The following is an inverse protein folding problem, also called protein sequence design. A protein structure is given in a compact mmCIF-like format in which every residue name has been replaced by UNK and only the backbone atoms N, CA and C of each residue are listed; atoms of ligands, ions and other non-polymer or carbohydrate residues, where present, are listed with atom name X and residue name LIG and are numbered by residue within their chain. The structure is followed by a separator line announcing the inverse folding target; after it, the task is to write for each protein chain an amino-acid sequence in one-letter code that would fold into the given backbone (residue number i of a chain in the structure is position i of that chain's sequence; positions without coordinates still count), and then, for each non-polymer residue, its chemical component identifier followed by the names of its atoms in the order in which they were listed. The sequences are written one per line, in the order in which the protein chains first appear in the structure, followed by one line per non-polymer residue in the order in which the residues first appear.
data_IF_901929680779
#
_entry.id   IF_901929680779
#
_cell.length_a   1.000
_cell.length_b   1.000
_cell.length_c   1.000
_cell.angle_alpha   90.00
_cell.angle_beta   90.00
_cell.angle_gamma   90.00
#
_symmetry.space_group_name_H-M   'P 1'
#
loop_
_entity.id
_entity.type
_entity.pdbx_description
1 polymer ?
#
# COMPACT_ATOMS: atom_id res chain seq x y z
N UNK A 1 69.47 62.46 -8.92
CA UNK A 1 68.82 62.30 -10.07
C UNK A 1 67.91 60.79 -9.50
N UNK A 2 68.67 60.03 -8.06
CA UNK A 2 67.70 58.93 -7.85
C UNK A 2 66.24 59.04 -6.71
N UNK A 3 65.90 60.34 -6.49
CA UNK A 3 65.05 60.57 -5.14
C UNK A 3 63.68 60.80 -6.01
N UNK A 4 63.73 61.35 -7.13
CA UNK A 4 62.14 61.54 -8.20
C UNK A 4 61.71 60.36 -8.74
N UNK A 5 62.52 59.23 -9.21
CA UNK A 5 61.93 57.93 -9.66
C UNK A 5 61.53 57.15 -8.94
N UNK A 6 61.56 56.76 -7.29
CA UNK A 6 61.04 56.27 -6.11
C UNK A 6 59.49 57.27 -6.29
N UNK A 7 59.24 58.17 -6.02
CA UNK A 7 58.50 58.68 -6.11
C UNK A 7 57.10 58.03 -7.48
N UNK A 8 57.47 58.26 -8.28
CA UNK A 8 56.80 57.69 -9.25
C UNK A 8 56.23 56.38 -9.28
N UNK A 9 56.84 55.56 -8.59
CA UNK A 9 56.53 53.93 -8.94
C UNK A 9 55.64 53.95 -7.59
N UNK A 10 55.62 54.60 -6.35
CA UNK A 10 54.78 54.26 -5.26
C UNK A 10 53.70 54.67 -5.72
N UNK A 11 53.12 55.73 -6.77
CA UNK A 11 51.54 56.39 -6.66
C UNK A 11 51.28 55.50 -7.88
N UNK A 12 52.02 54.37 -8.57
CA UNK A 12 51.77 53.70 -9.61
C UNK A 12 50.61 52.32 -8.99
N UNK A 13 51.87 51.77 -8.14
CA UNK A 13 51.39 50.95 -6.97
C UNK A 13 50.30 50.56 -6.10
N UNK A 14 49.94 52.04 -5.95
CA UNK A 14 48.55 52.43 -5.06
C UNK A 14 47.45 52.60 -5.67
N UNK A 15 47.72 52.98 -6.81
CA UNK A 15 46.09 53.06 -8.13
C UNK A 15 46.19 51.47 -8.19
N UNK A 16 46.59 50.45 -8.47
CA UNK A 16 46.59 48.96 -9.16
C UNK A 16 45.99 48.09 -7.96
N UNK A 17 46.29 48.51 -6.73
CA UNK A 17 45.56 47.54 -5.80
C UNK A 17 44.37 47.67 -5.35
N UNK A 18 43.70 48.58 -5.83
CA UNK A 18 42.04 49.10 -5.71
C UNK A 18 41.22 48.79 -6.71
N UNK A 19 42.06 48.03 -7.87
CA UNK A 19 41.20 48.48 -9.15
C UNK A 19 40.95 46.10 -9.01
N UNK A 20 42.03 45.47 -8.38
CA UNK A 20 41.93 43.86 -8.14
C UNK A 20 41.20 43.74 -7.33
N UNK A 21 40.73 44.20 -6.47
CA UNK A 21 39.10 43.98 -5.15
C UNK A 21 38.21 44.49 -5.88
N UNK A 22 38.14 45.26 -6.92
CA UNK A 22 36.17 45.21 -7.47
C UNK A 22 36.24 44.06 -8.40
N UNK A 23 37.53 43.63 -9.01
CA UNK A 23 36.56 42.66 -9.92
C UNK A 23 36.58 41.47 -9.28
N UNK A 24 36.92 40.89 -8.02
CA UNK A 24 36.68 40.02 -7.52
C UNK A 24 35.06 40.19 -6.59
N UNK A 25 35.15 41.23 -6.24
CA UNK A 25 33.60 41.11 -5.22
C UNK A 25 32.51 41.03 -6.60
N UNK A 26 32.76 41.47 -7.91
CA UNK A 26 31.59 41.84 -9.36
C UNK A 26 31.48 40.11 -9.79
N UNK A 27 31.97 39.42 -9.39
CA UNK A 27 32.43 38.13 -9.90
C UNK A 27 31.25 37.41 -8.46
N UNK A 28 31.58 37.57 -7.63
CA UNK A 28 31.02 36.57 -6.33
C UNK A 28 29.30 37.52 -6.59
N UNK A 29 29.20 38.56 -6.52
CA UNK A 29 27.83 39.02 -6.66
C UNK A 29 27.06 38.56 -7.90
N UNK A 30 27.46 38.49 -8.99
CA UNK A 30 27.06 38.36 -10.05
C UNK A 30 26.80 36.38 -10.13
N UNK A 31 27.30 36.21 -9.64
CA UNK A 31 27.39 34.05 -9.37
C UNK A 31 26.10 34.11 -7.75
N UNK A 32 26.52 35.24 -7.05
CA UNK A 32 25.35 34.93 -5.99
C UNK A 32 23.60 34.96 -6.59
N UNK A 33 24.00 36.19 -7.40
CA UNK A 33 22.69 36.88 -8.22
C UNK A 33 21.74 35.72 -9.22
N UNK A 34 22.79 35.03 -9.93
CA UNK A 34 22.48 33.63 -10.43
C UNK A 34 22.20 32.72 -9.87
N UNK A 35 22.94 32.16 -8.98
CA UNK A 35 22.20 31.17 -8.00
C UNK A 35 21.16 31.53 -7.58
N UNK A 36 20.53 32.60 -6.65
CA UNK A 36 19.32 32.76 -6.54
C UNK A 36 18.36 32.70 -7.85
N UNK A 37 18.85 33.61 -9.00
CA UNK A 37 17.80 33.04 -9.70
C UNK A 37 17.28 32.28 -10.67
N UNK A 38 18.72 31.00 -10.24
CA UNK A 38 18.54 29.51 -11.10
C UNK A 38 17.69 28.93 -9.87
N UNK A 39 18.10 28.75 -8.44
CA UNK A 39 17.33 28.33 -7.70
C UNK A 39 15.64 28.73 -7.43
N UNK A 40 15.34 30.04 -7.31
CA UNK A 40 14.42 30.44 -7.68
C UNK A 40 13.10 29.97 -8.64
N UNK A 41 14.31 29.52 -9.65
CA UNK A 41 13.34 29.01 -10.83
C UNK A 41 13.24 27.48 -11.27
N UNK A 42 14.17 26.98 -10.66
CA UNK A 42 13.74 25.43 -9.90
C UNK A 42 13.03 25.34 -9.20
N UNK A 43 13.00 26.15 -8.20
CA UNK A 43 11.49 25.70 -6.92
C UNK A 43 10.34 26.14 -7.79
N UNK A 44 10.66 27.35 -8.49
CA UNK A 44 8.96 27.76 -9.34
C UNK A 44 8.65 26.01 -10.20
N UNK A 45 9.14 25.40 -11.11
CA UNK A 45 9.17 24.78 -11.89
C UNK A 45 8.97 23.52 -11.25
N UNK A 46 9.82 23.12 -9.99
CA UNK A 46 9.63 22.21 -9.07
C UNK A 46 7.95 22.22 -8.24
N UNK A 47 8.10 23.19 -7.64
CA UNK A 47 6.57 23.40 -7.34
C UNK A 47 5.72 23.29 -8.17
N UNK A 48 5.51 23.62 -9.41
CA UNK A 48 4.43 23.46 -10.86
C UNK A 48 4.23 22.25 -11.00
N UNK A 49 5.24 21.65 -10.84
CA UNK A 49 5.52 19.58 -11.07
C UNK A 49 5.02 18.83 -10.06
N UNK A 50 4.84 19.33 -8.55
CA UNK A 50 4.07 19.21 -7.78
C UNK A 50 2.69 19.50 -7.82
N UNK A 51 2.13 20.53 -7.92
CA UNK A 51 1.01 21.19 -8.13
C UNK A 51 0.29 20.58 -9.29
N UNK A 52 0.59 20.01 -10.21
CA UNK A 52 0.24 18.81 -11.44
C UNK A 52 0.25 17.52 -11.29
N UNK A 53 1.32 17.09 -9.78
CA UNK A 53 1.15 16.24 -9.76
C UNK A 53 -0.35 15.90 -8.40
N UNK A 54 -1.02 16.89 -7.81
CA UNK A 54 -1.89 17.34 -7.17
C UNK A 54 -3.46 17.35 -7.23
N UNK A 55 -3.35 17.33 -8.96
CA UNK A 55 -4.35 17.79 -9.81
C UNK A 55 -4.93 16.25 -10.26
N UNK A 56 -4.34 15.44 -10.28
CA UNK A 56 -4.10 13.60 -10.47
C UNK A 56 -4.49 12.98 -9.51
N UNK A 57 -4.68 13.44 -8.66
CA UNK A 57 -5.09 12.69 -7.15
C UNK A 57 -6.45 12.42 -6.68
N UNK A 58 -7.45 11.86 -7.85
CA UNK A 58 -8.56 11.84 -7.20
C UNK A 58 -8.73 10.46 -5.87
N UNK A 59 -8.44 11.64 -4.50
CA UNK A 59 -8.27 10.60 -3.81
C UNK A 59 -9.87 11.23 -2.73
N UNK A 60 -10.80 10.28 -2.32
CA UNK A 60 -11.83 10.21 -1.75
C UNK A 60 -12.44 11.44 -1.02
N UNK A 61 -13.50 11.53 -1.94
CA UNK A 61 -15.29 11.63 -1.84
C UNK A 61 -15.25 12.64 -0.53
N UNK A 62 -16.34 13.46 -0.65
CA UNK A 62 -18.11 12.89 -0.48
C UNK A 62 -18.58 13.60 -1.57
N UNK A 63 -18.94 12.40 -2.71
CA UNK A 63 -19.89 13.19 -3.19
C UNK A 63 -21.29 12.82 -2.34
N UNK A 64 -21.48 13.90 -1.86
CA UNK A 64 -23.09 13.72 -1.02
C UNK A 64 -23.70 14.71 -1.28
N UNK A 65 -24.75 14.14 -1.57
CA UNK A 65 -26.58 14.95 -2.05
C UNK A 65 -26.44 16.28 -2.53
N UNK A 66 -26.42 15.55 -3.77
CA UNK A 66 -27.71 16.24 -4.76
C UNK A 66 -27.81 15.30 -5.49
N UNK A 67 -29.61 14.71 -5.23
CA UNK A 67 -30.53 14.12 -5.88
C UNK A 67 -30.31 14.61 -7.60
N UNK A 68 -30.27 13.28 -8.78
CA UNK A 68 -30.30 14.18 -10.28
C UNK A 68 -28.98 14.36 -10.97
N UNK A 69 -28.32 14.03 -11.31
CA UNK A 69 -27.22 13.76 -12.58
C UNK A 69 -25.75 13.78 -12.15
N UNK A 70 -25.38 12.62 -12.43
CA UNK A 70 -25.12 12.58 -13.88
C UNK A 70 -24.47 10.51 -13.46
N UNK A 71 -25.10 9.79 -14.36
CA UNK A 71 -24.54 8.24 -14.36
C UNK A 71 -25.57 7.10 -13.64
N UNK A 72 -26.18 6.89 -14.75
CA UNK A 72 -27.26 5.65 -14.16
C UNK A 72 -26.99 4.21 -13.57
N UNK A 73 -25.25 4.13 -13.40
CA UNK A 73 -24.58 3.23 -13.07
C UNK A 73 -23.74 3.54 -12.22
N UNK A 74 -23.78 4.31 -11.07
CA UNK A 74 -22.77 4.27 -9.73
C UNK A 74 -23.87 3.76 -8.50
N UNK A 75 -25.15 4.52 -8.59
CA UNK A 75 -26.02 4.09 -7.87
C UNK A 75 -26.19 2.41 -7.26
N UNK A 76 -26.51 1.92 -8.33
CA UNK A 76 -26.51 0.23 -8.21
C UNK A 76 -25.76 -0.70 -7.87
N UNK A 77 -24.47 0.08 -7.63
CA UNK A 77 -23.38 -1.17 -7.15
C UNK A 77 -23.05 -1.44 -5.87
N UNK A 78 -23.94 -0.93 -4.59
CA UNK A 78 -23.49 -0.68 -3.58
C UNK A 78 -24.87 -1.67 -2.19
N UNK A 79 -25.17 -2.59 -3.44
CA UNK A 79 -26.30 -4.00 -2.85
C UNK A 79 -26.24 -4.88 -3.45
N UNK A 80 -25.41 -5.83 -2.64
CA UNK A 80 -25.20 -7.23 -2.52
C UNK A 80 -24.07 -7.69 -1.73
N UNK A 81 -23.43 -7.30 -1.18
CA UNK A 81 -23.04 -8.21 -0.35
C UNK A 81 -24.06 -8.59 0.37
N UNK A 82 -23.98 -10.22 0.92
CA UNK A 82 -24.71 -10.80 1.73
C UNK A 82 -24.69 -10.45 2.82
N UNK A 83 -23.64 -10.19 3.81
CA UNK A 83 -23.20 -10.10 5.23
C UNK A 83 -24.17 -8.41 5.51
N UNK A 84 -24.28 -8.62 7.05
CA UNK A 84 -25.03 -7.53 7.25
C UNK A 84 -24.19 -6.67 7.63
N UNK A 85 -24.23 -4.96 7.41
CA UNK A 85 -23.55 -4.15 7.93
C UNK A 85 -22.69 -4.19 9.31
N UNK A 86 -23.50 -4.93 10.15
CA UNK A 86 -23.17 -4.91 11.40
C UNK A 86 -22.15 -6.58 11.46
N UNK A 87 -22.33 -7.67 10.37
CA UNK A 87 -21.42 -8.79 10.57
C UNK A 87 -19.83 -7.76 10.09
N UNK A 88 -19.99 -7.11 9.29
CA UNK A 88 -19.03 -6.40 8.85
C UNK A 88 -17.85 -5.68 9.61
N UNK A 89 -18.16 -4.79 10.30
CA UNK A 89 -17.96 -3.99 11.52
C UNK A 89 -17.40 -4.87 12.76
N UNK A 90 -18.55 -6.38 13.23
CA UNK A 90 -17.69 -7.31 13.54
C UNK A 90 -16.34 -8.02 13.17
N UNK A 91 -16.37 -8.38 11.89
CA UNK A 91 -15.17 -8.77 11.55
C UNK A 91 -14.29 -8.08 11.33
N UNK A 92 -13.89 -6.84 10.95
CA UNK A 92 -12.83 -6.13 11.45
C UNK A 92 -12.57 -5.74 13.20
N UNK A 93 -13.20 -5.91 13.66
CA UNK A 93 -13.11 -5.86 15.47
C UNK A 93 -12.66 -7.21 15.60
N UNK A 94 -12.68 -8.20 15.12
CA UNK A 94 -11.92 -9.41 15.44
C UNK A 94 -10.82 -9.55 14.73
N UNK A 95 -10.27 -9.01 13.56
CA UNK A 95 -9.43 -8.73 12.73
C UNK A 95 -8.29 -8.27 13.69
N UNK A 96 -8.53 -6.81 13.78
CA UNK A 96 -7.58 -5.74 14.63
C UNK A 96 -7.83 -6.24 16.13
N UNK A 97 -8.81 -6.80 16.69
CA UNK A 97 -8.37 -7.62 18.18
C UNK A 97 -7.61 -8.73 18.20
N UNK A 98 -7.69 -9.79 17.34
CA UNK A 98 -7.05 -10.40 17.10
C UNK A 98 -5.36 -10.27 16.46
N UNK A 99 -5.14 -9.03 15.39
CA UNK A 99 -4.00 -8.96 15.10
C UNK A 99 -2.90 -8.15 15.93
N UNK A 100 -3.46 -7.17 16.71
CA UNK A 100 -3.42 -6.67 18.10
C UNK A 100 -2.73 -7.59 19.40
N UNK A 101 -3.36 -8.71 19.88
CA UNK A 101 -3.43 -9.79 20.41
C UNK A 101 -2.07 -10.44 20.37
N UNK A 102 -1.91 -10.76 19.12
CA UNK A 102 -0.99 -11.73 18.14
C UNK A 102 0.18 -10.75 18.09
N UNK A 103 0.17 -9.31 18.26
CA UNK A 103 1.42 -8.89 18.07
C UNK A 103 1.69 -8.38 19.59
N UNK A 104 0.87 -8.27 20.80
CA UNK A 104 1.03 -7.65 21.69
C UNK A 104 2.29 -9.17 22.43
N UNK A 105 1.67 -10.18 22.41
CA UNK A 105 1.98 -11.24 22.41
C UNK A 105 3.54 -12.30 21.88
N UNK A 106 3.31 -12.21 20.50
CA UNK A 106 4.69 -13.09 19.56
C UNK A 106 5.30 -11.68 19.00
N UNK A 107 4.81 -10.50 19.08
CA UNK A 107 5.91 -9.13 18.89
C UNK A 107 6.08 -9.62 17.05
N UNK A 108 7.67 -8.51 16.38
CA UNK A 108 8.16 -9.12 15.73
C UNK A 108 8.55 -10.41 14.95
N UNK A 109 8.49 -11.56 16.29
CA UNK A 109 9.08 -13.13 16.03
C UNK A 109 8.04 -13.39 14.96
N UNK A 110 6.89 -13.34 14.08
CA UNK A 110 6.02 -13.87 13.65
C UNK A 110 5.09 -12.77 12.40
N UNK A 111 5.60 -13.48 11.16
CA UNK A 111 4.09 -12.20 10.16
C UNK A 111 2.72 -13.32 9.86
N UNK A 112 2.05 -12.60 10.73
CA UNK A 112 0.65 -13.41 10.63
C UNK A 112 -0.13 -11.83 9.99
N UNK A 113 -1.17 -12.95 8.74
CA UNK A 113 -2.13 -11.58 8.45
C UNK A 113 -3.69 -12.99 8.58
N UNK A 114 -4.41 -11.69 9.40
CA UNK A 114 -5.36 -12.20 10.03
C UNK A 114 -6.33 -12.05 8.98
N UNK A 115 -7.67 -12.42 8.67
CA UNK A 115 -8.78 -12.25 8.07
C UNK A 115 -9.80 -12.68 8.59
N UNK A 116 -10.96 -11.82 9.26
CA UNK A 116 -12.39 -12.63 9.36
C UNK A 116 -12.98 -12.34 7.99
N UNK A 117 -13.82 -13.53 7.65
CA UNK A 117 -15.12 -13.07 7.27
C UNK A 117 -16.14 -13.94 7.21
N UNK A 118 -17.66 -13.17 7.99
CA UNK A 118 -18.75 -14.01 8.54
C UNK A 118 -18.34 -14.49 10.21
N UNK A 119 -17.64 -13.99 10.93
CA UNK A 119 -16.74 -13.98 12.30
C UNK A 119 -15.83 -15.81 11.78
N UNK A 120 -15.96 -16.12 10.62
CA UNK A 120 -14.70 -17.29 10.25
C UNK A 120 -13.61 -16.62 10.22
N UNK A 121 -12.26 -16.79 11.19
CA UNK A 121 -10.94 -16.18 10.50
C UNK A 121 -10.22 -17.08 9.99
N UNK A 122 -9.31 -16.56 9.09
CA UNK A 122 -8.54 -17.42 8.00
C UNK A 122 -6.92 -16.76 8.87
N UNK A 123 -6.29 -17.53 9.28
CA UNK A 123 -4.29 -17.23 9.59
C UNK A 123 -3.86 -17.82 8.73
N UNK A 124 -3.01 -16.79 7.72
CA UNK A 124 -1.79 -17.29 7.09
C UNK A 124 -0.80 -15.96 7.37
N UNK A 125 0.42 -17.04 6.80
CA UNK A 125 1.31 -16.34 6.63
C UNK A 125 2.71 -16.97 7.69
N UNK A 126 3.76 -16.58 8.64
CA UNK A 126 4.78 -17.08 9.01
C UNK A 126 5.14 -17.22 10.22
N UNK A 127 5.53 -18.64 10.87
CA UNK A 127 6.09 -18.80 12.36
C UNK A 127 7.39 -19.46 12.35
N UNK A 128 8.46 -19.16 13.71
CA UNK A 128 9.26 -20.01 13.48
C UNK A 128 9.29 -21.54 13.92
N UNK A 129 8.26 -21.99 14.36
CA UNK A 129 7.97 -23.32 14.86
C UNK A 129 6.66 -23.93 15.17
N UNK A 130 6.42 -24.89 15.41
CA UNK A 130 4.70 -25.53 15.63
C UNK A 130 4.24 -25.17 17.28
N UNK A 131 4.72 -24.86 17.96
CA UNK A 131 4.57 -24.33 19.16
C UNK A 131 3.91 -22.63 19.12
N UNK A 132 4.75 -21.52 18.17
CA UNK A 132 4.37 -20.50 18.03
C UNK A 132 2.89 -20.61 17.09
N UNK A 133 2.80 -21.71 16.22
CA UNK A 133 1.66 -21.95 15.16
C UNK A 133 0.59 -22.12 16.13
N UNK A 134 0.40 -22.96 17.30
CA UNK A 134 -0.83 -23.31 18.39
C UNK A 134 -1.27 -22.06 18.85
N UNK A 135 0.17 -21.35 19.41
CA UNK A 135 -0.33 -20.09 20.03
C UNK A 135 -1.19 -19.21 19.55
N UNK A 136 -0.98 -19.21 18.15
CA UNK A 136 -1.32 -17.91 17.61
C UNK A 136 -2.62 -18.58 17.11
N UNK A 137 -3.38 -20.02 16.61
CA UNK A 137 -4.48 -20.16 16.80
C UNK A 137 -5.19 -20.21 18.10
N UNK A 138 -4.67 -20.54 19.44
CA UNK A 138 -5.51 -20.11 20.95
C UNK A 138 -5.66 -18.86 20.96
N UNK A 139 -4.99 -17.99 20.62
CA UNK A 139 -4.78 -16.30 20.17
C UNK A 139 -6.07 -15.68 19.89
N UNK A 140 -6.50 -16.41 18.52
CA UNK A 140 -7.55 -15.77 17.40
C UNK A 140 -8.84 -16.76 18.27
N UNK A 141 -8.62 -17.92 18.87
CA UNK A 141 -9.78 -18.39 19.36
C UNK A 141 -10.28 -17.89 20.75
N UNK A 142 -9.82 -16.77 21.17
CA UNK A 142 -9.70 -16.20 22.77
C UNK A 142 -10.64 -14.79 22.45
N UNK A 143 -10.61 -14.65 21.13
CA UNK A 143 -11.11 -13.66 20.98
C UNK A 143 -12.80 -13.42 20.76
N UNK A 144 -13.28 -12.91 20.92
CA UNK A 144 -15.19 -13.09 21.34
C UNK A 144 -16.06 -12.95 19.72
N UNK A 145 -16.39 -13.53 19.72
CA UNK A 145 -17.30 -13.69 18.79
C UNK A 145 -17.08 -14.66 17.41
N UNK A 146 -15.47 -15.10 17.01
CA UNK A 146 -15.17 -16.11 16.33
C UNK A 146 -15.94 -17.36 16.91
N UNK A 147 -16.36 -17.61 15.32
CA UNK A 147 -16.67 -18.78 15.38
C UNK A 147 -15.83 -20.31 15.01
N UNK A 148 -15.46 -20.13 13.72
CA UNK A 148 -14.22 -21.23 13.51
C UNK A 148 -13.31 -20.33 13.38
N UNK A 149 -12.23 -21.19 12.69
CA UNK A 149 -10.53 -20.95 12.33
C UNK A 149 -9.96 -21.49 11.42
N UNK A 150 -10.04 -22.00 10.41
CA UNK A 150 -8.87 -21.88 9.31
C UNK A 150 -7.67 -21.63 9.91
N UNK A 151 -6.85 -22.43 10.09
CA UNK A 151 -5.00 -22.33 10.53
C UNK A 151 -4.00 -22.75 9.18
N UNK A 152 -4.04 -21.64 8.55
CA UNK A 152 -3.04 -22.39 7.17
C UNK A 152 -1.78 -21.07 7.48
N UNK A 153 -1.22 -20.92 8.48
CA UNK A 153 -0.03 -20.38 8.94
C UNK A 153 1.14 -21.55 8.74
N UNK A 154 2.08 -21.16 8.19
CA UNK A 154 3.05 -22.12 8.07
C UNK A 154 4.34 -21.92 8.54
N UNK A 155 5.55 -23.04 8.65
CA UNK A 155 6.59 -22.73 9.77
C UNK A 155 7.43 -22.23 8.46
N UNK A 156 7.88 -21.20 8.47
CA UNK A 156 8.58 -20.44 7.47
C UNK A 156 9.27 -19.45 7.98
N UNK A 157 10.39 -18.43 7.44
CA UNK A 157 11.08 -17.30 7.50
C UNK A 157 10.03 -16.34 6.83
N UNK A 158 9.79 -15.28 7.32
CA UNK A 158 9.56 -14.40 6.94
C UNK A 158 9.44 -13.93 5.44
N UNK A 159 7.99 -13.67 4.66
CA UNK A 159 8.06 -13.60 3.30
C UNK A 159 8.82 -12.42 2.96
N UNK A 160 9.70 -12.81 1.59
CA UNK A 160 10.78 -11.62 0.99
C UNK A 160 9.40 -10.26 0.26
N UNK A 161 10.02 -9.01 0.22
CA UNK A 161 9.29 -8.21 -0.43
C UNK A 161 8.76 -8.59 -1.90
N UNK A 162 9.86 -9.55 -2.66
CA UNK A 162 9.56 -9.53 -4.16
C UNK A 162 8.16 -10.83 -3.93
N UNK A 163 8.58 -11.92 -2.91
CA UNK A 163 7.04 -12.68 -2.90
C UNK A 163 5.98 -11.66 -2.56
N UNK A 164 5.65 -11.29 -1.90
CA UNK A 164 4.43 -10.29 -1.36
C UNK A 164 4.28 -9.12 -2.72
N UNK A 165 4.99 -9.14 -3.77
CA UNK A 165 4.63 -7.92 -4.45
C UNK A 165 3.88 -9.16 -5.74
N UNK A 166 4.84 -10.12 -5.62
CA UNK A 166 3.81 -11.40 -6.72
C UNK A 166 2.51 -11.88 -6.27
N UNK A 167 2.57 -12.02 -4.72
CA UNK A 167 1.22 -12.29 -4.28
C UNK A 167 0.12 -11.57 -4.76
N UNK A 168 0.53 -9.73 -4.28
CA UNK A 168 -0.35 -8.99 -4.78
C UNK A 168 -0.77 -9.12 -6.82
N UNK A 169 0.12 -9.43 -7.53
CA UNK A 169 0.15 -9.72 -8.70
C UNK A 169 -0.89 -10.54 -9.37
N UNK A 170 -0.65 -11.83 -8.53
CA UNK A 170 -1.59 -12.89 -8.38
C UNK A 170 -3.63 -12.89 -8.18
N UNK A 171 -3.28 -12.10 -6.57
CA UNK A 171 -4.66 -11.50 -6.08
C UNK A 171 -5.38 -10.74 -7.31
N UNK A 172 -4.37 -9.78 -8.00
CA UNK A 172 -5.03 -8.76 -9.13
C UNK A 172 -5.68 -9.82 -10.09
N UNK A 173 -4.82 -10.59 -10.85
CA UNK A 173 -4.97 -11.30 -11.92
C UNK A 173 -6.16 -12.30 -11.60
N UNK A 174 -5.92 -12.91 -10.24
CA UNK A 174 -7.24 -13.44 -9.58
C UNK A 174 -8.80 -12.50 -10.08
N UNK A 175 -8.73 -11.77 -9.45
CA UNK A 175 -9.86 -10.87 -8.75
C UNK A 175 -10.15 -10.22 -10.59
N UNK A 176 -9.32 -9.66 -11.63
CA UNK A 176 -9.57 -9.28 -13.09
C UNK A 176 -10.32 -10.34 -13.57
N UNK A 177 -9.99 -11.64 -13.57
CA UNK A 177 -10.72 -12.60 -13.95
C UNK A 177 -12.05 -13.11 -14.00
N UNK A 178 -12.26 -12.81 -12.01
CA UNK A 178 -13.85 -12.85 -11.27
C UNK A 178 -14.48 -11.69 -12.20
N UNK A 179 -14.03 -10.57 -12.89
CA UNK A 179 -14.83 -10.06 -13.27
C UNK A 179 -15.64 -10.10 -14.38
N UNK A 180 -14.97 -10.81 -15.27
CA UNK A 180 -15.63 -11.47 -16.37
C UNK A 180 -16.36 -12.94 -16.25
N UNK A 181 -16.64 -13.47 -14.96
CA UNK A 181 -17.19 -14.67 -14.75
C UNK A 181 -18.83 -13.96 -14.98
N UNK A 182 -19.84 -15.14 -14.99
CA UNK A 182 -21.29 -15.10 -15.41
C UNK A 182 -21.89 -15.90 -14.13
N UNK A 183 -20.68 -16.23 -13.29
CA UNK A 183 -21.97 -17.49 -12.18
C UNK A 183 -21.85 -16.83 -10.90
N UNK A 184 -21.21 -15.26 -10.59
CA UNK A 184 -21.28 -15.24 -9.47
C UNK A 184 -20.67 -13.58 -9.47
N UNK A 185 -21.29 -12.57 -8.37
CA UNK A 185 -20.83 -11.48 -8.28
C UNK A 185 -19.25 -11.25 -7.67
N UNK A 186 -18.32 -10.06 -7.80
CA UNK A 186 -17.23 -10.43 -7.67
C UNK A 186 -16.97 -10.12 -5.81
N UNK A 187 -18.17 -9.14 -5.35
CA UNK A 187 -18.18 -9.17 -3.79
C UNK A 187 -18.31 -10.25 -3.07
N UNK A 188 -18.63 -11.30 -3.57
CA UNK A 188 -19.16 -12.81 -2.50
C UNK A 188 -18.09 -13.32 -2.13
N UNK A 189 -16.66 -13.35 -3.07
CA UNK A 189 -15.73 -13.62 -3.16
C UNK A 189 -14.66 -12.99 -2.50
N UNK A 190 -13.59 -13.04 -0.83
CA UNK A 190 -13.06 -12.35 -1.14
C UNK A 190 -11.84 -13.52 -1.34
N UNK A 191 -10.87 -12.71 -2.07
CA UNK A 191 -9.20 -13.24 -2.43
C UNK A 191 -8.23 -13.04 -1.53
N UNK A 192 -7.43 -13.54 -0.85
CA UNK A 192 -6.48 -13.06 -0.36
C UNK A 192 -5.33 -14.14 -1.11
N UNK A 193 -4.39 -13.86 -1.21
CA UNK A 193 -2.57 -15.13 -1.58
C UNK A 193 -1.71 -14.06 -0.57
N UNK A 194 -1.31 -15.75 0.08
CA UNK A 194 -0.02 -15.67 0.57
C UNK A 194 0.55 -16.87 -0.35
N UNK A 195 2.27 -16.11 -0.06
CA UNK A 195 2.96 -17.28 -0.71
C UNK A 195 2.54 -18.18 -1.60
N UNK A 196 1.81 -17.07 -2.85
CA UNK A 196 1.68 -17.85 -3.83
C UNK A 196 0.42 -19.18 -3.99
N UNK A 197 -0.34 -19.20 -2.85
CA UNK A 197 -1.56 -19.80 -2.25
C UNK A 197 -2.51 -18.84 -2.16
N UNK A 198 -3.79 -18.93 -3.28
CA UNK A 198 -5.18 -18.35 -2.58
C UNK A 198 -5.84 -18.57 -2.05
N UNK A 199 -6.30 -18.12 -0.88
CA UNK A 199 -7.78 -18.54 -0.02
C UNK A 199 -8.72 -17.61 -0.48
N UNK A 200 -9.93 -18.66 -1.11
CA UNK A 200 -11.20 -17.86 -1.40
C UNK A 200 -11.75 -18.60 -0.14
N UNK A 201 -12.77 -16.75 0.58
CA UNK A 201 -13.53 -16.96 1.56
C UNK A 201 -14.70 -15.72 0.80
N UNK A 202 -16.11 -16.77 1.35
CA UNK A 202 -17.48 -15.90 0.75
C UNK A 202 -18.42 -16.89 1.42
N UNK A 203 -19.98 -16.29 1.36
CA UNK A 203 -20.83 -16.49 1.72
C UNK A 203 -21.49 -17.28 0.21
N UNK A 204 -21.39 -18.30 -0.34
CA UNK A 204 -21.34 -19.07 -1.58
C UNK A 204 -22.02 -20.45 -1.35
N UNK A 205 -22.96 -20.43 -2.87
CA UNK A 205 -23.61 -21.93 -3.35
C UNK A 205 -22.49 -22.33 -3.29
N UNK A 206 -22.39 -23.83 -2.94
CA UNK A 206 -21.45 -24.97 -3.76
C UNK A 206 -20.79 -24.28 -5.33
N UNK A 207 -21.99 -24.27 -6.47
CA UNK A 207 -21.85 -23.94 -7.66
C UNK A 207 -21.06 -22.16 -7.91
N UNK A 208 -21.05 -22.03 -7.34
CA UNK A 208 -20.57 -20.15 -7.43
C UNK A 208 -19.10 -20.73 -6.52
N UNK A 209 -18.89 -21.45 -5.59
CA UNK A 209 -17.62 -21.64 -4.77
C UNK A 209 -16.61 -22.49 -6.16
N UNK A 210 -17.62 -23.17 -6.42
CA UNK A 210 -16.56 -24.53 -7.55
C UNK A 210 -16.20 -23.75 -9.15
N UNK A 211 -16.97 -22.72 -9.21
CA UNK A 211 -16.35 -21.88 -10.19
C UNK A 211 -15.64 -20.59 -9.90
N UNK A 212 -15.24 -20.17 -8.89
CA UNK A 212 -14.22 -19.25 -8.43
C UNK A 212 -13.43 -19.72 -8.04
N UNK A 213 -12.96 -21.44 -7.69
CA UNK A 213 -12.45 -21.98 -7.14
C UNK A 213 -11.61 -22.34 -8.61
N UNK A 214 -12.44 -22.89 -9.72
CA UNK A 214 -11.83 -23.24 -11.01
C UNK A 214 -11.13 -22.30 -11.53
N UNK A 215 -11.24 -20.95 -11.70
CA UNK A 215 -10.79 -19.79 -11.97
C UNK A 215 -9.71 -19.24 -11.61
N UNK A 216 -9.59 -19.67 -10.00
CA UNK A 216 -8.23 -18.98 -9.16
C UNK A 216 -7.43 -20.49 -9.82
N UNK A 217 -7.59 -21.41 -10.02
CA UNK A 217 -6.51 -22.31 -10.12
C UNK A 217 -5.98 -22.54 -11.23
N UNK A 218 -6.90 -22.16 -11.84
CA UNK A 218 -6.19 -22.00 -13.98
C UNK A 218 -5.57 -20.65 -14.14
N UNK A 219 -5.68 -19.61 -12.74
CA UNK A 219 -4.60 -18.78 -13.19
C UNK A 219 -3.35 -18.52 -13.13
N UNK A 220 -2.50 -18.05 -14.01
CA UNK A 220 -0.84 -18.08 -13.97
C UNK A 220 -0.23 -17.34 -12.69
N UNK A 221 0.64 -18.80 -12.24
CA UNK A 221 1.52 -18.18 -10.94
C UNK A 221 0.63 -18.71 -9.67
N UNK A 222 -0.95 -19.21 -9.91
CA UNK A 222 -1.56 -19.96 -8.50
C UNK A 222 -0.44 -21.38 -8.23
N UNK A 223 0.18 -21.28 -6.86
CA UNK A 223 0.42 -22.75 -6.49
C UNK A 223 -0.74 -23.90 -6.48
N UNK A 224 -1.46 -23.26 -5.14
CA UNK A 224 -2.38 -24.47 -4.29
C UNK A 224 -3.38 -22.85 -4.57
N UNK A 225 -4.45 -23.20 -4.35
CA UNK A 225 -6.07 -22.89 -3.77
C UNK A 225 -7.06 -23.48 -2.58
N UNK A 226 -7.15 -22.64 -1.60
CA UNK A 226 -7.62 -23.32 -0.02
C UNK A 226 -9.14 -22.64 -0.09
N UNK A 227 -9.88 -23.50 -0.18
CA UNK A 227 -11.31 -22.91 0.15
C UNK A 227 -11.96 -22.78 1.28
N UNK A 228 -11.97 -21.88 1.58
CA UNK A 228 -12.57 -21.57 3.27
C UNK A 228 -14.23 -20.54 3.01
N UNK A 229 -14.89 -21.79 2.21
CA UNK A 229 -16.60 -20.77 2.01
C UNK A 229 -17.47 -21.49 2.88
N UNK A 230 -18.26 -20.67 2.85
CA UNK A 230 -19.59 -21.09 4.15
C UNK A 230 -20.32 -20.82 3.09
N UNK A 231 -21.42 -22.33 3.20
CA UNK A 231 -22.23 -22.97 1.78
C UNK A 231 -23.61 -22.80 2.14
N UNK A 232 -24.18 -21.71 1.31
CA UNK A 232 -25.80 -21.43 1.40
C UNK A 232 -26.62 -22.71 1.43
N UNK A 233 -26.50 -23.59 0.72
CA UNK A 233 -26.88 -24.64 0.17
C UNK A 233 -26.84 -26.08 0.60
#
# INVERSE_FOLDING_TARGET
MLSYMLNLIMLFYCKLSHLHLISTLGQKLNLFIFKKTIMRNTFIKSALWISILFLILPGCAPIVLTGVGVGAGAGALMVEDRRSSGTYIEDESIELKTSRRIGEQLGDKVHINVISFNRNVLLTGEVPDEATKVEVAKLAMSIENVQNIANEVIIAPKSSLASRSNDTLITSKVKARFVNNKVFQVNHVKVITENGVVYLLGLVSRKEGDAATRIASTTESVRKVVKVFEYLD
#
